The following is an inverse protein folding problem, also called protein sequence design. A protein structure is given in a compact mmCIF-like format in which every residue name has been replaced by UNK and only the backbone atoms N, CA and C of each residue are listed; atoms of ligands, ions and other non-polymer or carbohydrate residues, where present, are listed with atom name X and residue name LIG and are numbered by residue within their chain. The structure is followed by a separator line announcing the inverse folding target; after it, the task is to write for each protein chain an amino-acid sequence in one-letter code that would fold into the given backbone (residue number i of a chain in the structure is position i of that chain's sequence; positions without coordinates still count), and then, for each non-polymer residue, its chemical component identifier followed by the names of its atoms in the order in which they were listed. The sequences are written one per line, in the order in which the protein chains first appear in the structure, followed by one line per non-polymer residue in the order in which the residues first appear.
data_IF_909222605178
#
_entry.id   IF_909222605178
#
_cell.length_a   1.000
_cell.length_b   1.000
_cell.length_c   1.000
_cell.angle_alpha   90.00
_cell.angle_beta   90.00
_cell.angle_gamma   90.00
#
_symmetry.space_group_name_H-M   'P 1'
#
loop_
_entity.id
_entity.type
_entity.pdbx_description
1 polymer ?
#
# COMPACT_ATOMS: atom_id res chain seq x y z
N UNK A 1 -32.72 11.15 -8.58
CA UNK A 1 -31.04 12.01 -8.17
C UNK A 1 -30.79 11.17 -6.35
N UNK A 2 -31.81 11.34 -5.56
CA UNK A 2 -31.95 11.09 -4.36
C UNK A 2 -31.16 10.26 -3.86
N UNK A 3 -32.35 9.03 -4.03
CA UNK A 3 -31.77 7.52 -3.94
C UNK A 3 -30.28 7.01 -4.33
N UNK A 4 -29.84 7.83 -5.16
CA UNK A 4 -28.64 7.25 -5.90
C UNK A 4 -27.58 8.44 -5.07
N UNK A 5 -27.71 9.18 -4.30
CA UNK A 5 -26.83 10.17 -3.85
C UNK A 5 -26.57 9.26 -2.36
N UNK A 6 -27.81 8.58 -1.67
CA UNK A 6 -27.95 8.07 -0.67
C UNK A 6 -26.89 7.16 -0.51
N UNK A 7 -27.17 5.88 -1.80
CA UNK A 7 -26.35 4.57 -2.39
C UNK A 7 -24.82 5.39 -2.46
N UNK A 8 -24.58 6.39 -2.91
CA UNK A 8 -22.80 6.64 -3.42
C UNK A 8 -22.41 7.31 -1.71
N UNK A 9 -23.65 7.52 -0.98
CA UNK A 9 -23.07 8.29 0.87
C UNK A 9 -22.76 6.82 1.50
N UNK A 10 -23.73 5.83 1.49
CA UNK A 10 -23.16 4.11 1.85
C UNK A 10 -22.25 3.60 1.87
N UNK A 11 -21.47 3.83 0.73
CA UNK A 11 -20.59 3.08 -0.23
C UNK A 11 -19.23 4.16 0.56
N UNK A 12 -19.23 5.56 0.38
CA UNK A 12 -18.07 6.14 0.95
C UNK A 12 -18.31 5.98 2.62
N UNK A 13 -18.98 5.69 2.92
CA UNK A 13 -19.78 5.70 4.80
C UNK A 13 -18.64 3.65 5.49
N UNK A 14 -18.79 3.11 4.13
CA UNK A 14 -18.19 1.54 4.27
C UNK A 14 -16.80 1.80 3.89
N UNK A 15 -15.93 3.08 3.42
CA UNK A 15 -14.55 2.97 2.95
C UNK A 15 -14.22 3.49 4.14
N UNK A 16 -14.78 4.92 5.04
CA UNK A 16 -14.57 5.59 5.95
C UNK A 16 -14.60 4.72 7.31
N UNK A 17 -15.37 3.92 7.39
CA UNK A 17 -15.88 2.97 8.59
C UNK A 17 -14.38 2.46 8.78
N UNK A 18 -14.18 1.68 7.79
CA UNK A 18 -13.01 0.38 7.46
C UNK A 18 -11.59 1.20 7.57
N UNK A 19 -11.33 2.79 7.70
CA UNK A 19 -10.02 3.01 7.68
C UNK A 19 -10.56 3.59 9.54
N UNK A 20 -11.41 4.21 9.92
CA UNK A 20 -11.65 4.19 11.12
C UNK A 20 -11.63 2.84 12.36
N UNK A 21 -11.85 1.84 11.61
CA UNK A 21 -12.06 0.66 12.16
C UNK A 21 -9.97 0.31 12.68
N UNK A 22 -9.46 0.08 11.57
CA UNK A 22 -8.08 0.05 11.29
C UNK A 22 -7.64 1.07 12.58
N UNK A 23 -7.87 2.56 12.41
CA UNK A 23 -6.98 3.29 13.49
C UNK A 23 -7.40 2.98 15.01
N UNK A 24 -8.77 2.54 15.30
CA UNK A 24 -9.08 2.55 16.48
C UNK A 24 -8.22 1.09 16.62
N UNK A 25 -8.48 0.04 15.83
CA UNK A 25 -7.51 -0.74 17.17
C UNK A 25 -6.23 -0.95 16.77
N UNK A 26 -5.20 0.00 16.25
CA UNK A 26 -4.03 0.81 16.31
C UNK A 26 -3.83 1.37 17.62
N UNK A 27 -4.91 2.30 17.84
CA UNK A 27 -5.00 3.26 18.92
C UNK A 27 -5.60 2.37 20.55
N UNK A 28 -6.04 1.38 20.14
CA UNK A 28 -6.75 0.49 21.32
C UNK A 28 -5.51 -0.52 21.54
N UNK A 29 -4.23 -0.62 21.01
CA UNK A 29 -3.26 -1.33 20.97
C UNK A 29 -2.04 -0.78 21.87
N UNK A 30 -2.00 0.97 21.22
CA UNK A 30 -1.13 1.67 21.65
C UNK A 30 -1.24 2.03 23.74
N UNK A 31 -2.50 1.91 23.51
CA UNK A 31 -3.33 2.59 25.13
C UNK A 31 -2.74 1.23 25.58
N UNK A 32 -2.61 -0.14 25.60
CA UNK A 32 -2.32 -0.82 26.43
C UNK A 32 -0.83 -1.88 26.35
N UNK A 33 -0.10 -0.36 25.86
CA UNK A 33 0.91 -0.87 25.68
C UNK A 33 2.07 -0.89 27.43
N UNK A 34 1.26 -0.26 27.76
CA UNK A 34 1.64 0.32 29.28
C UNK A 34 1.67 -0.94 30.08
N UNK A 35 0.36 -1.92 30.06
CA UNK A 35 0.91 -2.81 31.07
C UNK A 35 2.08 -3.46 30.91
N UNK A 36 2.52 -3.87 32.10
CA UNK A 36 3.37 -4.56 33.07
C UNK A 36 2.92 -6.08 32.23
N UNK A 37 3.90 -6.44 31.67
CA UNK A 37 4.10 -7.75 30.75
C UNK A 37 3.85 -8.92 32.39
N UNK A 38 3.23 -9.24 32.29
CA UNK A 38 2.82 -10.06 33.46
C UNK A 38 2.54 -10.79 32.83
N UNK A 39 2.99 -12.45 33.21
CA UNK A 39 2.28 -13.71 32.81
C UNK A 39 0.48 -14.04 32.81
N UNK A 40 0.11 -13.27 33.68
CA UNK A 40 -1.50 -13.64 33.75
C UNK A 40 -2.00 -11.75 32.78
N UNK A 41 -1.28 -11.37 32.19
CA UNK A 41 -1.85 -10.46 31.52
C UNK A 41 -1.69 -11.23 29.97
N UNK A 42 -0.67 -12.45 29.76
CA UNK A 42 -0.46 -12.57 28.57
C UNK A 42 -1.80 -13.31 27.59
N UNK A 43 -3.02 -14.53 28.15
CA UNK A 43 -3.65 -14.56 27.01
C UNK A 43 -4.75 -13.82 27.56
N UNK A 44 -5.03 -12.15 27.86
CA UNK A 44 -5.93 -11.18 27.26
C UNK A 44 -5.14 -10.16 26.21
N UNK A 45 -3.47 -10.24 26.09
CA UNK A 45 -2.91 -9.56 25.20
C UNK A 45 -3.17 -10.19 23.74
N UNK A 46 -3.12 -11.96 23.68
CA UNK A 46 -3.76 -12.60 22.73
C UNK A 46 -4.53 -12.76 21.85
N UNK A 47 -5.73 -12.30 23.30
CA UNK A 47 -7.24 -12.22 22.52
C UNK A 47 -7.08 -10.81 21.70
N UNK A 48 -6.60 -9.82 22.57
CA UNK A 48 -6.46 -8.56 21.58
C UNK A 48 -6.03 -8.48 20.69
N UNK A 49 -4.64 -9.62 20.39
CA UNK A 49 -4.09 -9.79 18.85
C UNK A 49 -4.72 -10.02 17.95
N UNK A 50 -5.87 -10.87 18.23
CA UNK A 50 -6.23 -11.82 17.31
C UNK A 50 -7.71 -11.32 17.10
N UNK A 51 -8.24 -10.11 17.49
CA UNK A 51 -9.16 -9.26 17.46
C UNK A 51 -8.72 -8.14 16.37
N UNK A 52 -7.06 -8.22 16.56
CA UNK A 52 -6.52 -6.50 15.66
C UNK A 52 -6.87 -7.71 14.27
N UNK A 53 -6.35 -8.57 14.39
CA UNK A 53 -6.22 -9.39 13.03
C UNK A 53 -7.49 -9.50 12.75
N UNK A 54 -8.47 -9.86 13.30
CA UNK A 54 -10.32 -10.06 13.03
C UNK A 54 -10.51 -8.95 12.06
N UNK A 55 -10.42 -7.27 12.66
CA UNK A 55 -10.45 -6.08 12.08
C UNK A 55 -9.91 -5.53 11.29
N UNK A 56 -8.55 -6.06 11.10
CA UNK A 56 -8.05 -5.52 9.98
C UNK A 56 -8.56 -6.43 8.77
N UNK A 57 -8.31 -7.45 8.79
CA UNK A 57 -9.65 -8.26 7.62
C UNK A 57 -10.55 -7.85 7.08
N UNK A 58 -11.74 -7.73 8.04
CA UNK A 58 -12.51 -6.87 7.76
C UNK A 58 -12.49 -6.08 7.22
N UNK A 59 -11.61 -5.17 7.55
CA UNK A 59 -11.66 -3.61 7.38
C UNK A 59 -11.36 -3.70 5.76
N UNK A 60 -9.92 -4.20 5.41
CA UNK A 60 -10.28 -4.58 4.14
C UNK A 60 -10.80 -4.96 3.08
N UNK A 61 -11.63 -6.23 3.58
CA UNK A 61 -13.05 -6.58 3.00
C UNK A 61 -14.12 -5.19 2.16
N UNK A 62 -14.06 -4.57 3.86
CA UNK A 62 -15.17 -3.25 3.57
C UNK A 62 -14.81 -2.30 2.63
N UNK A 63 -13.97 -1.91 2.96
CA UNK A 63 -12.86 -0.76 2.25
C UNK A 63 -12.77 -1.45 0.54
N UNK A 64 -12.32 -2.34 0.14
CA UNK A 64 -12.48 -3.53 -0.91
C UNK A 64 -13.52 -3.42 -1.45
N UNK A 65 -14.44 -3.76 -0.93
CA UNK A 65 -15.96 -3.75 -1.65
C UNK A 65 -16.91 -2.45 -1.52
N UNK A 66 -16.70 -1.36 -0.66
CA UNK A 66 -16.74 -0.24 -0.45
C UNK A 66 -15.95 0.56 -2.20
N UNK A 67 -15.43 0.40 -2.38
CA UNK A 67 -14.38 1.27 -3.39
C UNK A 67 -15.03 0.07 -4.54
N UNK A 68 -14.92 -0.78 -4.75
CA UNK A 68 -15.34 -1.68 -6.03
C UNK A 68 -16.84 -1.23 -6.13
N UNK A 69 -17.71 -1.17 -5.05
CA UNK A 69 -19.18 -0.60 -5.88
C UNK A 69 -19.33 0.80 -6.41
N UNK A 70 -18.42 1.92 -5.54
CA UNK A 70 -18.25 2.87 -5.90
C UNK A 70 -17.61 3.23 -7.46
N UNK A 71 -16.78 2.43 -7.73
CA UNK A 71 -16.12 2.21 -9.13
C UNK A 71 -16.80 1.56 -10.09
N UNK A 72 -17.71 0.99 -9.87
CA UNK A 72 -19.04 0.07 -10.76
C UNK A 72 -20.03 1.54 -10.82
N UNK A 73 -20.55 2.11 -9.80
CA UNK A 73 -21.48 3.00 -9.78
C UNK A 73 -20.83 4.12 -10.57
N UNK A 74 -19.68 4.98 -10.79
CA UNK A 74 -18.93 5.62 -11.10
C UNK A 74 -18.90 5.42 -13.00
N UNK A 75 -18.96 4.23 -13.33
CA UNK A 75 -19.07 3.65 -14.80
C UNK A 75 -20.40 3.60 -15.15
N UNK A 76 -21.10 2.95 -14.50
CA UNK A 76 -22.50 2.91 -15.18
C UNK A 76 -23.06 4.55 -14.93
N UNK A 77 -23.01 5.00 -14.05
CA UNK A 77 -23.42 6.80 -14.04
C UNK A 77 -22.42 7.65 -14.55
N UNK A 78 -21.78 7.89 -15.61
CA UNK A 78 -20.90 8.66 -15.86
C UNK A 78 -21.47 10.21 -15.46
N UNK A 79 -20.42 10.68 -14.49
CA UNK A 79 -20.68 11.87 -14.52
C UNK A 79 -19.24 12.81 -14.73
N UNK A 80 -19.19 14.58 -14.78
CA UNK A 80 -18.11 15.05 -15.20
C UNK A 80 -17.45 15.43 -13.90
N UNK A 81 -17.40 14.20 -12.59
CA UNK A 81 -16.63 14.38 -11.68
C UNK A 81 -14.77 13.67 -11.51
N UNK A 82 -14.30 14.19 -11.27
CA UNK A 82 -12.54 13.60 -11.22
C UNK A 82 -12.70 11.84 -10.93
N UNK A 83 -13.54 11.59 -10.20
CA UNK A 83 -13.69 10.02 -9.63
C UNK A 83 -14.34 9.52 -11.16
N UNK A 84 -14.88 10.02 -11.58
CA UNK A 84 -15.37 9.09 -12.51
C UNK A 84 -14.86 9.51 -14.01
N UNK A 85 -13.97 10.29 -14.29
CA UNK A 85 -12.90 10.41 -15.03
C UNK A 85 -11.88 9.22 -14.81
N UNK A 86 -11.40 9.09 -13.92
CA UNK A 86 -10.84 7.89 -13.36
C UNK A 86 -11.10 6.48 -13.29
N UNK A 87 -13.01 6.55 -13.31
CA UNK A 87 -12.99 4.96 -13.22
C UNK A 87 -13.46 5.02 -14.58
N UNK A 88 -13.74 5.75 -15.99
CA UNK A 88 -13.45 5.36 -17.24
C UNK A 88 -12.38 5.20 -17.40
N UNK A 89 -11.58 6.10 -17.09
CA UNK A 89 -10.18 5.65 -18.10
C UNK A 89 -9.37 4.50 -17.13
N UNK A 90 -9.92 3.71 -16.34
CA UNK A 90 -9.57 2.36 -15.39
C UNK A 90 -9.82 1.26 -16.06
N UNK A 91 -11.33 1.46 -16.90
CA UNK A 91 -12.10 1.09 -17.01
C UNK A 91 -11.67 -0.37 -18.51
N UNK A 92 -10.98 0.77 -19.44
CA UNK A 92 -10.54 -0.49 -20.68
C UNK A 92 -9.30 -1.48 -20.34
N UNK A 93 -9.57 -2.46 -20.79
CA UNK A 93 -8.96 -4.06 -20.76
C UNK A 93 -7.11 -3.81 -20.87
N UNK A 94 -7.07 -2.92 -21.39
CA UNK A 94 -5.27 -2.56 -21.36
C UNK A 94 -4.79 -1.88 -20.16
N UNK A 95 -5.82 -1.37 -19.73
CA UNK A 95 -5.60 -0.08 -18.40
C UNK A 95 -5.91 -0.99 -17.31
N UNK A 96 -6.66 -2.35 -17.29
CA UNK A 96 -7.26 -3.14 -16.31
C UNK A 96 -6.14 -3.87 -16.03
N UNK A 97 -5.33 -4.57 -17.08
CA UNK A 97 -4.43 -5.22 -17.37
C UNK A 97 -3.42 -4.92 -16.60
N UNK A 98 -2.46 -3.42 -17.12
CA UNK A 98 -1.67 -2.68 -16.50
C UNK A 98 -1.29 -2.32 -14.86
N UNK A 99 -3.07 -2.20 -14.51
CA UNK A 99 -3.50 -1.82 -12.71
C UNK A 99 -3.04 -3.57 -12.45
N UNK A 100 -3.53 -4.30 -12.55
CA UNK A 100 -3.05 -5.67 -12.33
C UNK A 100 -2.00 -6.29 -12.14
N UNK A 101 -1.13 -6.15 -13.29
CA UNK A 101 0.11 -6.35 -13.34
C UNK A 101 0.83 -6.03 -12.31
N UNK A 102 0.65 -4.49 -12.48
CA UNK A 102 1.53 -2.96 -11.33
C UNK A 102 1.75 -3.38 -9.94
N UNK A 103 -0.10 -3.75 -9.93
CA UNK A 103 -0.58 -3.94 -8.15
C UNK A 103 0.09 -5.22 -7.68
N UNK A 104 0.09 -6.15 -8.61
CA UNK A 104 0.58 -7.57 -8.15
C UNK A 104 2.11 -7.44 -7.80
N UNK A 105 2.35 -6.93 -9.06
CA UNK A 105 4.22 -6.93 -9.41
C UNK A 105 5.44 -6.07 -7.90
N UNK A 106 4.05 -4.68 -7.79
CA UNK A 106 4.63 -4.24 -6.57
C UNK A 106 4.59 -4.51 -5.62
N UNK A 107 3.50 -5.44 -4.99
CA UNK A 107 3.04 -5.96 -3.99
C UNK A 107 4.12 -7.08 -3.60
N UNK A 108 4.40 -7.70 -4.41
CA UNK A 108 5.30 -9.35 -4.48
C UNK A 108 6.84 -8.62 -3.85
N UNK A 109 7.11 -7.22 -4.86
CA UNK A 109 8.81 -6.53 -4.73
C UNK A 109 8.52 -5.88 -3.32
N UNK A 110 7.11 -5.33 -2.73
CA UNK A 110 7.37 -4.44 -1.28
C UNK A 110 7.43 -5.77 -0.21
N UNK A 111 6.60 -7.10 -0.78
CA UNK A 111 6.49 -7.99 0.31
C UNK A 111 7.85 -8.53 1.11
N UNK A 112 8.70 -9.06 -0.33
CA UNK A 112 10.25 -8.84 -0.28
C UNK A 112 11.04 -8.28 0.62
N UNK A 113 10.86 -6.80 -0.36
CA UNK A 113 11.49 -5.29 0.35
C UNK A 113 11.63 -5.10 2.27
N UNK A 114 9.98 -5.08 2.73
CA UNK A 114 9.38 -5.17 3.58
C UNK A 114 9.34 -6.22 4.86
N UNK A 115 10.08 -7.18 4.43
CA UNK A 115 10.11 -8.49 5.16
C UNK A 115 9.19 -9.24 5.65
N UNK A 116 8.31 -8.82 4.92
CA UNK A 116 6.92 -9.79 4.74
C UNK A 116 7.19 -11.36 4.68
N UNK A 117 8.28 -11.19 3.64
CA UNK A 117 8.55 -12.46 3.17
C UNK A 117 10.37 -12.37 3.74
N UNK A 118 10.51 -13.67 4.49
CA UNK A 118 11.86 -13.58 5.62
C UNK A 118 12.41 -14.65 4.79
N UNK A 119 13.51 -14.39 3.90
CA UNK A 119 14.44 -15.73 3.80
C UNK A 119 16.16 -15.14 4.28
N UNK A 120 15.96 -16.14 5.16
CA UNK A 120 17.51 -15.94 6.31
C UNK A 120 18.17 -17.47 6.09
N UNK A 121 19.18 -17.78 5.47
CA UNK A 121 20.06 -19.01 4.84
C UNK A 121 20.86 -19.67 6.43
N UNK A 122 21.01 -18.03 6.60
CA UNK A 122 22.57 -18.25 7.77
C UNK A 122 21.66 -19.10 9.05
N UNK A 123 20.87 -18.86 9.36
CA UNK A 123 19.84 -19.34 10.98
C UNK A 123 18.98 -19.81 11.07
N UNK A 124 18.85 -21.17 11.88
CA UNK A 124 17.95 -21.89 11.65
C UNK A 124 17.20 -21.49 12.76
N UNK A 125 15.81 -21.40 12.28
CA UNK A 125 14.80 -21.16 13.50
C UNK A 125 14.71 -21.64 14.75
N UNK A 126 15.14 -23.04 14.63
CA UNK A 126 15.46 -23.55 15.61
C UNK A 126 16.13 -22.92 17.13
N UNK A 127 17.14 -22.29 16.37
CA UNK A 127 18.26 -21.69 17.95
C UNK A 127 17.67 -20.43 17.83
N UNK A 128 16.63 -19.89 17.81
CA UNK A 128 16.29 -19.01 18.44
C UNK A 128 15.17 -19.30 19.43
N UNK A 129 14.83 -20.51 19.43
CA UNK A 129 14.11 -21.00 20.64
C UNK A 129 12.70 -21.28 19.81
N UNK A 130 12.70 -21.04 18.61
CA UNK A 130 10.71 -21.60 17.47
C UNK A 130 11.02 -23.12 17.71
N UNK A 131 9.93 -23.86 17.72
CA UNK A 131 9.80 -24.81 17.42
C UNK A 131 10.22 -25.40 15.93
N UNK A 132 10.60 -26.55 15.83
CA UNK A 132 11.11 -27.16 14.16
C UNK A 132 9.51 -27.06 13.39
N UNK A 133 9.91 -26.38 12.06
CA UNK A 133 9.27 -26.02 11.42
C UNK A 133 8.24 -27.32 10.91
N UNK A 134 6.94 -26.92 10.12
CA UNK A 134 6.38 -25.71 9.70
C UNK A 134 5.46 -25.52 11.12
N UNK A 135 5.72 -23.98 11.78
CA UNK A 135 4.55 -23.83 12.69
C UNK A 135 4.41 -22.24 12.85
N UNK A 136 3.38 -21.75 13.52
CA UNK A 136 3.23 -20.37 13.33
C UNK A 136 3.37 -20.00 14.78
N UNK A 137 3.61 -18.80 15.06
CA UNK A 137 3.63 -18.34 16.36
C UNK A 137 3.27 -16.68 16.39
N UNK A 138 2.41 -16.54 17.54
CA UNK A 138 1.93 -15.21 17.58
C UNK A 138 2.73 -14.50 18.57
N UNK A 139 3.55 -13.40 18.47
CA UNK A 139 4.05 -12.09 19.52
C UNK A 139 3.04 -11.47 19.77
N UNK A 140 2.60 -11.07 20.86
CA UNK A 140 1.56 -10.24 21.25
C UNK A 140 2.17 -9.01 21.76
N UNK A 141 2.97 -9.04 22.19
CA UNK A 141 4.26 -7.75 22.31
C UNK A 141 5.14 -7.35 22.09
N UNK A 142 5.47 -6.32 22.74
CA UNK A 142 7.50 -5.64 22.60
C UNK A 142 8.06 -4.94 21.64
N UNK A 143 6.70 -3.95 20.87
CA UNK A 143 7.18 -3.45 19.48
C UNK A 143 6.61 -2.10 19.83
N UNK A 144 6.72 -0.82 18.43
CA UNK A 144 6.10 -0.03 18.12
C UNK A 144 4.85 -0.07 17.88
N UNK A 145 4.11 0.81 18.10
CA UNK A 145 2.41 0.97 18.09
C UNK A 145 2.45 1.01 16.43
N UNK A 146 1.34 -0.62 16.08
CA UNK A 146 1.45 -0.54 14.37
C UNK A 146 2.05 -1.41 13.81
N UNK A 147 3.20 -2.20 14.35
CA UNK A 147 4.51 -2.97 14.58
C UNK A 147 3.60 -4.15 14.99
N UNK A 148 2.73 -4.18 15.98
CA UNK A 148 2.11 -5.16 17.06
C UNK A 148 0.88 -5.60 16.76
N UNK A 149 -0.27 -6.36 16.94
CA UNK A 149 0.76 -8.11 16.62
C UNK A 149 1.62 -8.57 16.16
N UNK A 150 2.61 -9.14 16.00
CA UNK A 150 3.66 -9.88 14.54
C UNK A 150 2.91 -11.67 14.87
N UNK A 151 2.50 -11.72 13.35
CA UNK A 151 2.53 -13.34 13.20
C UNK A 151 4.36 -14.01 12.65
N UNK A 152 4.33 -15.10 12.90
CA UNK A 152 5.24 -15.37 12.25
C UNK A 152 5.07 -16.56 12.08
N UNK A 153 4.99 -17.35 10.55
CA UNK A 153 4.71 -18.58 9.92
C UNK A 153 6.06 -19.05 9.50
N UNK A 154 6.62 -19.79 10.21
CA UNK A 154 7.90 -20.70 9.23
C UNK A 154 7.64 -21.77 8.64
N UNK A 155 7.76 -21.89 6.89
CA UNK A 155 7.29 -23.31 6.48
C UNK A 155 8.62 -24.38 6.34
N UNK A 156 9.82 -23.30 6.58
CA UNK A 156 11.23 -23.99 6.56
C UNK A 156 11.98 -23.77 7.56
N UNK A 157 13.15 -24.17 7.69
CA UNK A 157 14.08 -23.34 8.82
C UNK A 157 14.80 -22.23 8.53
N UNK A 158 14.65 -21.32 6.91
CA UNK A 158 15.56 -20.73 6.59
C UNK A 158 14.00 -19.46 5.64
N UNK A 159 12.91 -20.39 5.56
CA UNK A 159 12.00 -19.27 4.75
C UNK A 159 10.25 -19.52 5.70
N UNK A 160 10.35 -17.65 6.33
CA UNK A 160 9.21 -17.58 7.13
C UNK A 160 8.35 -16.24 6.62
N UNK A 161 7.38 -16.34 7.32
CA UNK A 161 6.30 -15.08 6.52
C UNK A 161 6.16 -14.40 7.74
N UNK A 162 6.57 -13.17 8.03
CA UNK A 162 6.35 -12.24 8.70
C UNK A 162 4.62 -11.40 8.78
N UNK A 163 4.08 -11.42 9.18
CA UNK A 163 2.76 -10.00 9.25
C UNK A 163 2.84 -9.37 10.31
N UNK A 164 3.06 -8.09 10.09
CA UNK A 164 2.86 -6.90 10.54
C UNK A 164 1.89 -6.08 10.21
N UNK A 165 1.08 -6.04 11.25
CA UNK A 165 -0.35 -4.83 10.73
C UNK A 165 0.00 -3.88 9.75
N UNK A 166 1.03 -3.26 9.80
CA UNK A 166 1.13 -1.70 9.70
C UNK A 166 1.82 -1.93 7.79
N UNK A 167 2.55 -2.73 7.53
CA UNK A 167 3.49 -3.81 6.80
C UNK A 167 2.49 -4.26 5.67
N UNK A 168 1.44 -4.81 6.23
CA UNK A 168 0.62 -5.20 5.47
C UNK A 168 -0.64 -4.43 4.65
N UNK A 169 -0.80 -2.96 6.14
CA UNK A 169 -1.21 -1.86 5.44
C UNK A 169 -0.92 -1.07 4.11
N UNK A 170 -0.02 -0.75 4.46
CA UNK A 170 1.02 -0.46 3.22
C UNK A 170 1.12 -1.45 2.34
N UNK A 171 1.20 -2.47 2.07
CA UNK A 171 1.28 -3.14 0.87
C UNK A 171 -0.12 -3.23 0.22
N UNK A 172 -1.10 -3.79 1.01
CA UNK A 172 -2.36 -3.17 0.18
C UNK A 172 -2.46 -1.68 -0.13
N UNK A 173 -2.13 -0.80 0.56
CA UNK A 173 -2.98 0.41 0.12
C UNK A 173 -1.78 1.13 -0.93
N UNK A 174 -0.14 0.96 -0.54
CA UNK A 174 0.80 1.95 -1.84
C UNK A 174 -0.10 0.67 -3.52
N UNK A 175 0.44 -0.89 -3.21
CA UNK A 175 0.33 -1.27 -4.36
C UNK A 175 -0.71 -1.01 -4.95
N UNK A 176 -1.88 -0.66 -4.29
CA UNK A 176 -3.10 -0.42 -4.90
C UNK A 176 -3.42 1.20 -5.62
N UNK A 177 -2.38 1.97 -4.75
CA UNK A 177 -2.21 3.59 -5.73
C UNK A 177 -1.32 3.13 -6.84
N UNK A 178 0.03 2.18 -6.50
CA UNK A 178 1.06 2.06 -7.60
C UNK A 178 0.67 1.64 -9.02
N UNK A 179 -0.18 0.60 -8.78
CA UNK A 179 -1.11 0.43 -9.78
C UNK A 179 -2.30 1.08 -10.78
N UNK A 180 -3.23 1.70 -9.51
CA UNK A 180 -3.90 3.28 -10.34
C UNK A 180 -3.29 4.14 -10.89
N UNK A 181 -1.80 4.30 -10.41
CA UNK A 181 -1.04 5.43 -11.14
C UNK A 181 -0.33 5.14 -12.09
N UNK A 182 -0.49 3.90 -12.63
CA UNK A 182 0.12 2.85 -13.93
C UNK A 182 -0.96 2.98 -14.78
N UNK A 183 -1.77 2.49 -14.32
CA UNK A 183 -3.57 2.59 -15.01
C UNK A 183 -3.98 3.89 -15.64
N UNK A 184 -3.44 4.96 -15.25
CA UNK A 184 -4.13 6.44 -15.72
C UNK A 184 -3.06 6.79 -16.25
N UNK A 185 -1.89 6.54 -16.15
CA UNK A 185 -0.74 7.18 -17.03
C UNK A 185 -0.67 6.09 -18.19
N UNK A 186 -1.16 5.05 -18.88
CA UNK A 186 -1.33 4.53 -19.62
C UNK A 186 -2.24 4.77 -20.52
N UNK A 187 -3.56 5.43 -19.77
CA UNK A 187 -4.39 6.18 -20.49
C UNK A 187 -3.88 7.56 -20.86
N UNK A 188 -3.41 8.54 -20.36
CA UNK A 188 -3.04 9.38 -20.55
C UNK A 188 -1.74 9.39 -21.79
N UNK A 189 -0.78 8.70 -22.03
CA UNK A 189 -0.06 8.36 -22.59
C UNK A 189 -0.43 7.82 -24.27
N UNK A 190 -1.64 7.01 -23.89
CA UNK A 190 -2.24 6.94 -25.08
C UNK A 190 -3.14 7.73 -25.96
N UNK A 191 -3.70 8.99 -25.01
CA UNK A 191 -4.52 9.68 -25.48
C UNK A 191 -3.21 11.13 -26.08
N UNK A 192 -2.34 11.54 -25.47
CA UNK A 192 -1.10 12.04 -25.32
C UNK A 192 -0.34 11.80 -26.47
N UNK A 193 0.24 10.29 -27.30
CA UNK A 193 0.71 10.13 -28.44
C UNK A 193 0.16 10.75 -29.74
N UNK A 194 -0.79 11.53 -29.41
CA UNK A 194 -1.26 12.15 -31.06
C UNK A 194 -0.58 13.94 -30.56
N UNK A 195 -0.17 13.78 -29.21
CA UNK A 195 0.49 15.14 -29.81
C UNK A 195 1.91 15.40 -28.69
N UNK A 196 2.96 15.44 -28.86
CA UNK A 196 4.41 15.64 -28.39
C UNK A 196 5.00 16.84 -27.69
N UNK A 197 4.72 16.38 -26.54
CA UNK A 197 5.61 16.88 -26.19
C UNK A 197 5.22 16.78 -24.13
N UNK A 198 5.50 15.46 -23.53
CA UNK A 198 5.34 14.93 -22.30
C UNK A 198 6.33 14.09 -21.98
N UNK A 199 7.93 14.20 -22.01
CA UNK A 199 8.84 13.12 -22.31
C UNK A 199 9.73 13.28 -20.68
N UNK A 200 9.61 14.72 -20.38
CA UNK A 200 10.12 14.44 -18.58
C UNK A 200 9.67 14.78 -17.98
N UNK A 201 8.40 14.75 -17.68
CA UNK A 201 7.25 15.04 -16.67
C UNK A 201 6.78 13.44 -16.29
N UNK A 202 6.74 12.59 -17.34
CA UNK A 202 6.62 10.89 -17.33
C UNK A 202 7.93 10.83 -16.49
N UNK A 203 8.96 10.95 -16.74
CA UNK A 203 10.13 10.25 -16.28
C UNK A 203 10.52 10.57 -14.84
N UNK A 204 10.04 11.70 -14.11
CA UNK A 204 9.93 11.70 -12.63
C UNK A 204 8.97 11.41 -11.85
N UNK A 205 8.08 11.56 -12.41
CA UNK A 205 6.78 11.07 -12.01
C UNK A 205 6.42 9.61 -11.90
N UNK A 206 7.18 8.85 -12.83
CA UNK A 206 7.45 7.29 -12.90
C UNK A 206 8.09 6.86 -11.79
N UNK A 207 9.44 7.59 -11.11
CA UNK A 207 10.36 7.17 -10.80
C UNK A 207 9.63 6.90 -9.36
N UNK A 208 9.16 8.11 -9.08
CA UNK A 208 8.30 8.16 -7.76
C UNK A 208 7.07 6.89 -7.55
N UNK A 209 6.31 7.18 -8.84
CA UNK A 209 5.34 6.32 -8.47
C UNK A 209 5.66 5.23 -8.98
N UNK A 210 6.56 4.29 -9.11
CA UNK A 210 6.63 3.18 -10.11
C UNK A 210 7.03 2.36 -8.55
N UNK A 211 8.27 2.66 -8.05
CA UNK A 211 8.84 2.47 -7.05
C UNK A 211 9.10 3.29 -6.07
N UNK A 212 8.35 3.77 -4.84
CA UNK A 212 8.54 4.65 -3.84
C UNK A 212 10.39 4.55 -3.29
N UNK A 213 10.38 2.78 -2.73
CA UNK A 213 11.21 2.72 -2.33
C UNK A 213 12.55 2.31 -3.47
N UNK A 214 12.58 2.01 -4.40
CA UNK A 214 13.68 2.14 -5.70
C UNK A 214 14.09 3.76 -5.70
N UNK A 215 13.30 4.55 -5.65
CA UNK A 215 13.61 6.29 -5.49
C UNK A 215 14.02 6.73 -4.34
N UNK A 216 13.91 5.93 -2.80
CA UNK A 216 14.58 6.16 -1.98
C UNK A 216 15.95 5.49 -1.66
N UNK A 217 16.25 4.21 -2.49
CA UNK A 217 17.87 3.40 -2.51
C UNK A 217 18.39 3.79 -3.51
N UNK A 218 18.03 4.86 -4.65
CA UNK A 218 18.62 5.26 -5.62
C UNK A 218 19.45 6.51 -5.04
N UNK A 219 18.61 7.43 -4.49
CA UNK A 219 18.64 8.84 -3.55
C UNK A 219 19.74 8.35 -2.56
N UNK A 220 19.63 7.48 -1.79
CA UNK A 220 20.82 7.01 -0.87
C UNK A 220 22.11 6.58 -1.92
N UNK A 221 22.20 6.18 -2.87
CA UNK A 221 22.90 5.84 -3.84
C UNK A 221 23.59 7.46 -4.57
N UNK A 222 23.02 7.84 -5.18
CA UNK A 222 23.48 9.17 -5.59
C UNK A 222 24.08 10.71 -4.83
N UNK A 223 23.16 10.58 -3.48
CA UNK A 223 23.72 11.54 -2.33
C UNK A 223 24.69 11.08 -1.25
N UNK A 224 25.31 9.48 -1.47
CA UNK A 224 27.00 9.69 -0.80
C UNK A 224 26.47 9.26 0.14
N UNK A 225 25.37 8.66 0.62
CA UNK A 225 25.49 8.35 1.96
C UNK A 225 25.94 6.87 2.06
N UNK A 226 25.89 6.02 0.53
CA UNK A 226 26.45 4.52 0.33
C UNK A 226 28.21 4.63 0.11
N UNK A 227 28.68 5.21 0.66
CA UNK A 227 30.15 4.74 0.50
C UNK A 227 30.58 3.41 1.01
N UNK A 228 30.77 2.35 0.02
CA UNK A 228 31.28 1.07 -0.04
C UNK A 228 30.27 -0.22 0.36
N UNK A 229 30.57 -0.75 -0.78
CA UNK A 229 29.36 -2.52 -1.04
C UNK A 229 30.24 -3.40 -0.02
N UNK A 230 30.76 -2.83 1.08
CA UNK A 230 31.45 -3.83 2.10
C UNK A 230 31.07 -3.63 3.59
N UNK A 231 30.03 -2.89 3.64
CA UNK A 231 29.33 -2.83 4.94
C UNK A 231 27.86 -3.45 4.99
N UNK A 232 27.55 -4.27 4.35
CA UNK A 232 26.24 -4.91 3.82
C UNK A 232 24.98 -5.23 4.57
N UNK A 233 25.83 -5.06 5.97
CA UNK A 233 24.61 -6.21 6.89
C UNK A 233 24.61 -5.41 8.26
N UNK A 234 25.15 -4.67 8.71
CA UNK A 234 25.61 -4.37 10.33
C UNK A 234 24.49 -2.85 10.41
N UNK A 235 24.75 -1.77 9.56
CA UNK A 235 24.36 -0.46 9.26
C UNK A 235 22.67 0.03 9.10
N UNK A 236 22.49 -1.12 8.81
CA UNK A 236 20.89 -1.25 7.90
C UNK A 236 19.81 -1.20 8.81
N UNK A 237 19.83 -0.79 10.59
CA UNK A 237 18.97 -1.20 11.08
C UNK A 237 18.06 0.02 11.67
N UNK A 238 18.62 1.26 11.86
CA UNK A 238 18.17 2.08 12.22
C UNK A 238 18.18 3.61 11.56
N UNK A 239 19.07 3.64 10.68
CA UNK A 239 19.03 4.97 9.62
C UNK A 239 18.36 4.91 8.17
N UNK A 240 18.54 4.04 7.61
CA UNK A 240 17.56 2.81 6.78
C UNK A 240 16.30 3.33 6.77
N UNK A 241 16.19 2.28 8.24
CA UNK A 241 14.81 2.43 8.45
C UNK A 241 14.09 4.01 8.53
N UNK A 242 14.88 4.92 8.88
CA UNK A 242 13.68 6.36 8.80
C UNK A 242 13.96 6.90 7.48
N UNK A 243 15.24 6.85 6.54
CA UNK A 243 14.80 7.35 5.29
C UNK A 243 13.77 6.63 5.02
N UNK A 244 13.95 5.58 4.47
CA UNK A 244 12.68 4.71 4.08
C UNK A 244 10.98 5.07 4.85
N UNK A 245 11.16 5.09 5.88
CA UNK A 245 10.30 6.15 6.52
C UNK A 245 9.65 7.39 5.98
N UNK A 246 10.39 8.05 5.79
CA UNK A 246 10.67 9.55 5.19
C UNK A 246 9.80 9.48 3.40
N UNK A 247 10.85 8.50 2.73
CA UNK A 247 9.87 8.22 1.70
C UNK A 247 9.18 7.44 1.27
N UNK A 248 8.49 6.87 2.22
CA UNK A 248 7.11 6.44 2.34
C UNK A 248 6.55 7.45 2.63
N UNK A 249 6.56 8.30 3.90
CA UNK A 249 5.61 9.39 4.23
C UNK A 249 5.18 10.16 3.03
N UNK A 250 6.12 10.49 2.39
CA UNK A 250 6.36 11.83 0.87
C UNK A 250 5.58 11.03 0.03
N UNK A 251 5.94 9.63 -0.53
CA UNK A 251 5.63 9.58 -1.59
C UNK A 251 3.98 8.58 -1.48
N UNK A 252 3.36 8.54 -0.52
CA UNK A 252 2.08 8.11 0.26
C UNK A 252 1.22 9.35 -0.44
N UNK A 253 1.71 11.07 -0.52
CA UNK A 253 0.82 12.25 -0.54
C UNK A 253 0.53 12.01 -2.34
N UNK A 254 2.30 12.11 -2.44
CA UNK A 254 2.27 11.88 -4.00
C UNK A 254 1.54 10.69 -4.70
N UNK A 255 1.85 9.51 -4.26
CA UNK A 255 0.78 8.78 -5.01
C UNK A 255 -0.98 8.98 -5.04
N UNK A 256 -1.76 9.61 -3.98
CA UNK A 256 -2.82 9.79 -4.14
C UNK A 256 -3.30 11.43 -4.43
N UNK A 257 -2.47 12.25 -4.89
CA UNK A 257 -2.77 13.34 -5.64
C UNK A 257 -2.32 13.21 -7.07
N UNK A 258 -1.47 12.33 -7.60
CA UNK A 258 -1.36 12.12 -8.61
C UNK A 258 -1.97 11.35 -9.79
N UNK A 259 -2.71 10.68 -9.41
CA UNK A 259 -4.39 10.03 -9.98
C UNK A 259 -5.19 11.32 -10.27
N UNK A 260 -5.40 12.72 -8.97
CA UNK A 260 -6.39 13.66 -9.24
C UNK A 260 -5.53 14.43 -10.51
N UNK A 261 -4.03 14.65 -10.35
CA UNK A 261 -3.73 15.62 -11.49
C UNK A 261 -3.63 15.26 -12.61
N UNK A 262 -3.69 13.77 -12.90
CA UNK A 262 -3.67 13.23 -14.11
C UNK A 262 -5.46 12.53 -14.78
N UNK A 263 -5.91 12.89 -13.73
CA UNK A 263 -7.40 13.08 -14.28
C UNK A 263 -7.65 14.24 -14.91
N UNK A 264 -7.56 15.04 -14.22
CA UNK A 264 -7.37 16.84 -14.20
C UNK A 264 -6.93 16.92 -15.82
N UNK A 265 -5.66 16.62 -15.90
CA UNK A 265 -5.13 16.85 -17.21
C UNK A 265 -6.14 15.81 -18.55
N UNK A 266 -6.44 14.52 -18.11
CA UNK A 266 -7.41 14.04 -19.21
C UNK A 266 -8.90 14.91 -19.39
N UNK A 267 -8.88 15.26 -18.59
CA UNK A 267 -10.62 16.61 -18.58
C UNK A 267 -10.09 17.49 -19.69
N UNK A 268 -9.31 18.06 -19.44
CA UNK A 268 -8.70 19.22 -20.06
C UNK A 268 -8.16 19.14 -21.72
N UNK A 269 -7.55 18.01 -21.93
CA UNK A 269 -7.72 17.17 -22.71
C UNK A 269 -8.75 17.56 -24.15
N UNK A 270 -9.96 16.38 -23.30
CA UNK A 270 -11.18 16.37 -23.76
C UNK A 270 -11.83 17.15 -24.06
N UNK A 271 -11.74 18.27 -23.48
CA UNK A 271 -12.77 19.61 -23.55
C UNK A 271 -12.18 20.23 -24.67
N UNK A 272 -10.34 20.05 -24.61
CA UNK A 272 -9.74 20.89 -25.98
C UNK A 272 -9.52 19.95 -27.59
N UNK A 273 -9.98 19.07 -27.21
CA UNK A 273 -10.39 17.88 -28.06
C UNK A 273 -11.97 18.27 -28.97
N UNK A 274 -13.00 18.22 -28.00
CA UNK A 274 -14.32 19.21 -28.67
C UNK A 274 -14.59 20.17 -29.38
N UNK A 275 -13.55 21.21 -28.83
CA UNK A 275 -13.51 22.95 -29.28
C UNK A 275 -12.93 22.64 -30.87
N UNK A 276 -11.95 21.79 -30.95
CA UNK A 276 -11.41 21.91 -32.33
C UNK A 276 -11.76 21.14 -33.17
N UNK A 277 -13.17 20.15 -32.97
CA UNK A 277 -14.31 19.87 -33.85
C UNK A 277 -15.48 20.39 -34.40
N UNK A 278 -15.55 21.70 -33.95
CA UNK A 278 -16.41 22.61 -34.52
C UNK A 278 -15.74 23.88 -35.70
#
# INVERSE_FOLDING_TARGET
MEKQKIRGRSHLALVLVGFLAIAISFLAYTKNNSLIITPAAMPALQNLAVATYAVLFSSFGAIGWGLYKMYKSKITHADSTILSIIANATHNKRSKQIFVISTIGYGLFFAFTSGIIIYKPDINATDYGFPQPPHIELSPCCDLPGYMPMIFAFFTEHIGLQIIPLNLLLLVMVSFLVGLNFALSSTVFSIAKSGGNLGAFGAITGLFVGCPTCAGTMFTMLFGFGTGATTFTLFLTSVEAQIQTVFIAISIPVLFVTPIIMAKKIKSQNESCAVNSR
#
